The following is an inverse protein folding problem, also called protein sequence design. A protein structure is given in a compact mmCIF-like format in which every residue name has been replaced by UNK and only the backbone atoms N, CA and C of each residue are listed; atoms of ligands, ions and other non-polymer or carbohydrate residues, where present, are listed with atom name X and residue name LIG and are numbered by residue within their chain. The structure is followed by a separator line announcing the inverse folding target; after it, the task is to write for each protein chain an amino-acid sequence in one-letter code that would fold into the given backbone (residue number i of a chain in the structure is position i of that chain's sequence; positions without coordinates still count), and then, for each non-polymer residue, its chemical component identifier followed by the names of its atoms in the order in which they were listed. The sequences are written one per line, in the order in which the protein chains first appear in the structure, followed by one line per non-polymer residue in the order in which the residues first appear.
data_IF_197788789116
#
_entry.id   IF_197788789116
#
_cell.length_a   1.000
_cell.length_b   1.000
_cell.length_c   1.000
_cell.angle_alpha   90.00
_cell.angle_beta   90.00
_cell.angle_gamma   90.00
#
_symmetry.space_group_name_H-M   'P 1'
#
loop_
_entity.id
_entity.type
_entity.pdbx_description
1 polymer ?
#
# COMPACT_ATOMS: atom_id res chain seq x y z
N UNK A 1 18.50 6.32 37.41
CA UNK A 1 17.61 5.69 37.22
C UNK A 1 17.68 5.69 35.31
N UNK A 2 18.51 5.92 34.82
CA UNK A 2 18.56 6.78 33.32
C UNK A 2 18.54 6.09 32.69
N UNK A 3 19.79 4.60 32.79
CA UNK A 3 20.10 4.22 31.39
C UNK A 3 19.28 2.55 31.41
N UNK A 4 18.40 2.55 32.58
CA UNK A 4 17.37 1.54 32.51
C UNK A 4 16.13 1.96 31.44
N UNK A 5 15.51 3.34 31.77
CA UNK A 5 14.57 3.99 31.23
C UNK A 5 15.41 4.01 29.81
N UNK A 6 16.18 4.54 29.29
CA UNK A 6 16.55 4.35 27.78
C UNK A 6 17.10 3.08 27.07
N UNK A 7 17.74 2.21 28.02
CA UNK A 7 17.85 0.94 27.38
C UNK A 7 16.34 0.42 27.25
N UNK A 8 14.81 0.65 27.80
CA UNK A 8 13.93 0.44 27.83
C UNK A 8 13.04 1.13 26.21
N UNK A 9 13.62 1.96 26.37
CA UNK A 9 13.02 2.94 25.33
C UNK A 9 13.59 2.32 23.87
N UNK A 10 14.90 2.09 23.65
CA UNK A 10 15.36 1.62 22.92
C UNK A 10 15.48 0.55 22.45
N UNK A 11 14.70 -0.53 23.51
CA UNK A 11 14.69 -1.88 22.88
C UNK A 11 13.23 -1.56 22.37
N UNK A 12 12.23 -0.83 23.07
CA UNK A 12 10.54 -0.81 22.17
C UNK A 12 11.04 -0.63 20.77
N UNK A 13 11.43 0.74 21.02
CA UNK A 13 11.29 1.25 19.64
C UNK A 13 12.04 0.76 18.81
N UNK A 14 13.14 0.16 18.54
CA UNK A 14 14.19 -1.52 18.21
C UNK A 14 13.20 -2.54 17.71
N UNK A 15 12.57 -3.26 18.82
CA UNK A 15 11.14 -3.84 18.28
C UNK A 15 10.06 -4.10 17.76
N UNK A 16 9.52 -2.71 17.96
CA UNK A 16 8.57 -2.21 16.93
C UNK A 16 8.90 -1.94 15.78
N UNK A 17 10.10 -1.64 15.57
CA UNK A 17 10.95 -1.19 14.21
C UNK A 17 11.12 -2.26 13.15
N UNK A 18 11.47 -3.27 13.77
CA UNK A 18 11.23 -4.43 13.55
C UNK A 18 10.25 -4.65 13.21
N UNK A 19 9.59 -5.27 13.70
CA UNK A 19 7.96 -5.74 13.75
C UNK A 19 7.19 -4.96 12.57
N UNK A 20 7.39 -3.50 12.27
CA UNK A 20 6.82 -2.76 11.51
C UNK A 20 7.69 -3.47 10.08
N UNK A 21 8.81 -3.20 10.00
CA UNK A 21 9.18 -3.69 8.59
C UNK A 21 8.74 -5.39 8.38
N UNK A 22 8.72 -6.05 9.52
CA UNK A 22 8.25 -7.95 8.76
C UNK A 22 7.09 -7.24 8.16
N UNK A 23 6.41 -6.79 9.15
CA UNK A 23 4.65 -6.10 8.73
C UNK A 23 4.50 -5.66 7.39
N UNK A 24 5.65 -4.62 6.61
CA UNK A 24 5.28 -4.19 5.62
C UNK A 24 5.99 -5.13 4.60
N UNK A 25 6.56 -6.22 4.97
CA UNK A 25 7.08 -6.91 3.53
C UNK A 25 5.53 -8.04 3.70
N UNK A 26 4.63 -8.06 4.48
CA UNK A 26 3.62 -9.38 4.23
C UNK A 26 3.04 -9.06 2.92
N UNK A 27 2.30 -10.64 2.49
CA UNK A 27 1.46 -10.53 0.98
C UNK A 27 0.86 -9.36 0.78
N UNK A 28 -0.27 -9.11 1.57
CA UNK A 28 -1.45 -7.85 1.31
C UNK A 28 -0.91 -6.35 1.01
N UNK A 29 0.55 -6.37 2.31
CA UNK A 29 1.29 -5.18 1.56
C UNK A 29 1.70 -5.11 0.12
N UNK A 30 2.67 -5.98 0.09
CA UNK A 30 3.71 -6.42 -1.33
C UNK A 30 2.44 -6.18 -2.49
N UNK A 31 1.02 -6.69 -2.43
CA UNK A 31 0.11 -7.29 -3.11
C UNK A 31 -0.60 -5.88 -3.72
N UNK A 32 -0.89 -4.58 -2.77
CA UNK A 32 -1.61 -3.42 -2.49
C UNK A 32 -0.46 -2.83 -3.17
N UNK A 33 0.46 -2.72 -2.50
CA UNK A 33 1.52 -1.54 -3.08
C UNK A 33 2.07 -1.87 -4.58
N UNK A 34 2.11 -3.19 -5.27
CA UNK A 34 2.62 -3.27 -6.27
C UNK A 34 1.63 -2.78 -7.48
N UNK A 35 0.44 -2.94 -7.00
CA UNK A 35 -0.73 -2.21 -7.88
C UNK A 35 -0.29 -1.14 -8.16
N UNK A 36 0.48 -0.05 -7.64
CA UNK A 36 0.33 1.46 -7.55
C UNK A 36 2.46 1.62 -8.63
N UNK A 37 2.89 0.84 -8.03
CA UNK A 37 4.22 1.06 -8.25
C UNK A 37 4.76 0.31 -10.06
N UNK A 38 3.47 -0.43 -10.17
CA UNK A 38 3.48 -0.72 -11.95
C UNK A 38 3.08 -0.22 -12.74
N UNK A 39 2.54 1.15 -12.31
CA UNK A 39 1.77 1.86 -13.68
C UNK A 39 2.77 3.28 -13.12
N UNK A 40 3.39 3.53 -12.36
CA UNK A 40 4.42 5.16 -12.39
C UNK A 40 5.55 5.13 -12.97
N UNK A 41 6.11 4.07 -14.02
CA UNK A 41 6.99 4.53 -14.90
C UNK A 41 7.96 4.76 -14.71
N UNK A 42 8.51 5.00 -13.19
CA UNK A 42 9.87 5.77 -12.65
C UNK A 42 10.37 5.13 -11.43
N UNK A 43 11.30 5.38 -10.99
CA UNK A 43 11.69 4.70 -9.41
C UNK A 43 11.10 5.87 -8.30
N UNK A 44 11.10 7.16 -8.84
CA UNK A 44 11.20 8.42 -8.00
C UNK A 44 9.12 8.13 -8.03
N UNK A 45 9.37 7.88 -8.53
CA UNK A 45 7.35 8.52 -8.83
C UNK A 45 6.81 6.90 -7.99
N UNK A 46 7.16 6.06 -7.69
CA UNK A 46 6.97 4.36 -7.53
C UNK A 46 7.49 4.78 -5.85
N UNK A 47 8.14 5.24 -5.56
CA UNK A 47 8.79 5.76 -3.95
C UNK A 47 7.80 6.48 -3.30
N UNK A 48 7.50 7.46 -3.79
CA UNK A 48 6.58 8.72 -4.06
C UNK A 48 5.10 7.71 -3.32
N UNK A 49 4.58 7.28 -4.27
CA UNK A 49 3.12 6.77 -3.74
C UNK A 49 3.13 5.84 -3.02
N UNK A 50 4.55 4.99 -3.14
CA UNK A 50 4.64 4.22 -1.43
C UNK A 50 4.72 4.55 -0.05
N UNK A 51 5.22 5.70 -0.54
CA UNK A 51 5.98 7.15 0.68
C UNK A 51 4.36 7.56 1.52
N UNK A 52 3.32 8.11 0.45
CA UNK A 52 2.00 8.69 0.71
C UNK A 52 1.16 7.38 0.98
N UNK A 53 1.27 6.41 0.72
CA UNK A 53 0.55 4.86 1.19
C UNK A 53 1.00 4.79 2.57
N UNK A 54 2.41 4.28 2.81
CA UNK A 54 2.80 4.47 4.55
C UNK A 54 2.41 5.72 5.01
N UNK A 55 2.49 7.01 4.85
CA UNK A 55 2.31 7.85 5.94
C UNK A 55 0.43 7.46 6.08
N UNK A 56 -0.24 7.86 4.84
CA UNK A 56 -2.02 7.43 5.20
C UNK A 56 -1.99 6.28 6.35
N UNK A 57 -1.04 5.01 6.19
CA UNK A 57 -1.22 3.78 6.62
C UNK A 57 -1.43 4.08 8.51
N UNK A 58 0.14 4.93 8.42
CA UNK A 58 0.42 4.82 9.87
C UNK A 58 -0.45 6.26 10.52
N UNK A 59 -0.95 7.09 9.82
CA UNK A 59 -1.93 8.08 10.26
C UNK A 59 -2.74 7.74 11.13
N UNK A 60 -3.62 6.71 10.43
CA UNK A 60 -4.94 5.73 10.79
C UNK A 60 -4.85 5.48 12.05
N UNK A 61 -3.30 4.44 11.95
CA UNK A 61 -3.18 3.65 13.02
C UNK A 61 -2.60 4.55 14.52
N UNK A 62 -2.05 5.94 14.53
CA UNK A 62 -1.69 6.81 15.27
C UNK A 62 -3.17 7.25 15.68
N UNK A 63 -3.56 7.37 15.01
CA UNK A 63 -5.39 8.76 15.20
C UNK A 63 -6.34 7.67 16.13
N UNK A 64 -6.37 6.49 15.25
CA UNK A 64 -7.16 5.04 16.23
C UNK A 64 -6.61 5.05 17.48
N UNK A 65 -5.50 4.52 17.59
CA UNK A 65 -4.63 3.99 18.67
C UNK A 65 -4.92 5.26 20.21
N UNK A 66 -4.46 6.83 19.39
CA UNK A 66 -4.34 7.99 20.25
C UNK A 66 -6.37 8.13 20.90
N UNK A 67 -7.39 7.54 19.85
CA UNK A 67 -8.64 7.89 20.97
C UNK A 67 -8.67 6.51 21.56
N UNK A 68 -8.45 5.02 21.26
CA UNK A 68 -8.69 4.31 21.92
C UNK A 68 -7.93 4.12 23.12
N UNK A 69 -6.61 4.77 23.17
CA UNK A 69 -6.11 4.99 24.59
C UNK A 69 -6.66 6.08 25.28
N UNK A 70 -6.89 7.28 24.57
CA UNK A 70 -7.72 8.29 25.56
C UNK A 70 -8.85 8.33 26.22
N UNK A 71 -9.77 7.33 25.47
CA UNK A 71 -11.10 6.98 25.96
C UNK A 71 -11.34 5.54 26.46
N UNK A 72 -10.23 4.88 26.14
CA UNK A 72 -10.00 3.44 26.37
C UNK A 72 -11.11 2.79 26.78
N UNK A 73 -11.22 2.59 25.18
CA UNK A 73 -12.01 2.03 24.09
C UNK A 73 -11.91 1.00 23.89
N UNK A 74 -12.53 -0.25 24.33
CA UNK A 74 -12.49 -1.46 24.11
C UNK A 74 -12.86 -1.81 22.59
N UNK A 75 -12.49 -2.13 21.54
CA UNK A 75 -12.86 -2.73 19.94
C UNK A 75 -14.37 -3.56 20.26
N UNK A 76 -14.87 -3.94 19.89
CA UNK A 76 -15.92 -5.03 20.02
C UNK A 76 -15.25 -6.11 18.64
N UNK A 77 -15.54 -7.46 18.70
CA UNK A 77 -14.83 -8.27 17.25
C UNK A 77 -15.64 -7.89 16.44
N UNK A 78 -16.80 -7.66 16.29
CA UNK A 78 -17.56 -7.05 15.57
C UNK A 78 -16.80 -6.29 14.89
N UNK A 79 -16.75 -5.29 15.18
CA UNK A 79 -16.08 -4.13 13.89
C UNK A 79 -14.62 -4.63 13.68
N UNK A 80 -13.79 -5.40 14.17
CA UNK A 80 -12.76 -5.91 13.57
C UNK A 80 -12.68 -6.40 12.89
N UNK A 81 -13.78 -7.76 12.71
CA UNK A 81 -14.56 -8.11 11.51
C UNK A 81 -14.45 -7.38 10.15
N UNK A 82 -15.28 -6.77 10.71
CA UNK A 82 -15.84 -5.73 9.27
C UNK A 82 -14.55 -4.61 8.71
N UNK A 83 -14.01 -4.27 9.44
CA UNK A 83 -12.26 -4.11 9.30
C UNK A 83 -11.51 -4.61 8.54
N UNK A 84 -11.68 -6.38 8.87
CA UNK A 84 -10.84 -7.48 8.02
C UNK A 84 -11.69 -7.58 7.01
N UNK A 85 -12.98 -7.07 6.81
CA UNK A 85 -13.67 -7.92 5.36
C UNK A 85 -13.84 -6.52 4.76
N UNK A 86 -13.45 -5.48 5.21
CA UNK A 86 -13.43 -4.17 4.14
C UNK A 86 -12.25 -4.01 3.51
N UNK A 87 -11.12 -4.44 4.43
CA UNK A 87 -9.54 -4.47 3.65
C UNK A 87 -9.85 -5.48 2.29
N UNK A 88 -10.56 -6.39 2.96
CA UNK A 88 -10.27 -7.68 1.45
C UNK A 88 -11.23 -7.47 0.38
N UNK A 89 -12.40 -6.86 0.63
CA UNK A 89 -13.01 -6.31 -0.78
C UNK A 89 -12.10 -5.34 -1.61
N UNK A 90 -11.44 -4.24 -0.61
CA UNK A 90 -10.61 -3.20 -0.81
C UNK A 90 -9.33 -4.36 -1.94
N UNK A 91 -8.26 -4.79 -1.53
CA UNK A 91 -8.18 -5.97 -2.27
C UNK A 91 -8.45 -6.62 -3.42
N UNK A 92 -9.67 -7.08 -3.34
CA UNK A 92 -10.26 -7.84 -4.70
C UNK A 92 -10.54 -6.61 -5.50
N UNK A 93 -10.86 -5.46 -5.25
CA UNK A 93 -11.35 -4.61 -5.94
C UNK A 93 -10.03 -3.80 -6.87
N UNK A 94 -8.58 -4.08 -6.12
CA UNK A 94 -8.03 -3.46 -6.38
C UNK A 94 -7.12 -4.29 -7.34
N UNK A 95 -7.06 -5.53 -7.62
CA UNK A 95 -6.91 -7.13 -8.11
C UNK A 95 -7.67 -6.78 -9.01
N UNK A 96 -8.90 -6.90 -9.34
CA UNK A 96 -9.84 -6.65 -10.33
C UNK A 96 -9.62 -4.84 -11.38
N UNK A 97 -9.15 -4.21 -10.69
CA UNK A 97 -8.43 -2.69 -11.26
C UNK A 97 -7.69 -3.34 -12.29
N UNK A 98 -6.49 -3.96 -11.93
CA UNK A 98 -5.10 -4.69 -12.40
C UNK A 98 -5.47 -5.44 -13.80
N UNK A 99 -6.31 -6.36 -13.57
CA UNK A 99 -6.56 -7.12 -14.28
C UNK A 99 -7.68 -6.59 -15.21
N UNK A 100 -8.52 -5.86 -15.29
CA UNK A 100 -8.94 -5.33 -16.32
C UNK A 100 -8.65 -4.57 -17.04
N UNK A 101 -7.61 -3.53 -16.70
CA UNK A 101 -6.80 -2.11 -17.16
C UNK A 101 -5.64 -2.91 -17.69
N UNK A 102 -5.26 -4.35 -17.21
CA UNK A 102 -4.50 -4.77 -18.70
C UNK A 102 -4.99 -5.87 -19.69
N UNK A 103 -6.21 -5.15 -20.20
CA UNK A 103 -6.19 -5.89 -21.18
C UNK A 103 -4.88 -6.52 -21.92
N UNK A 104 -4.54 -7.17 -22.45
CA UNK A 104 -3.72 -7.39 -23.30
C UNK A 104 -3.95 -7.09 -24.75
N UNK A 105 -3.66 -5.79 -25.53
CA UNK A 105 -3.59 -5.90 -26.39
C UNK A 105 -2.26 -5.87 -27.17
N UNK A 106 -1.94 -7.19 -27.85
CA UNK A 106 -1.57 -7.51 -28.37
C UNK A 106 -1.06 -6.97 -29.86
N UNK A 107 -0.08 -5.97 -29.87
CA UNK A 107 0.25 -5.69 -31.49
C UNK A 107 1.52 -5.98 -32.26
N UNK A 108 1.46 -5.96 -33.63
CA UNK A 108 1.96 -7.25 -34.06
C UNK A 108 2.92 -6.30 -34.77
N UNK A 109 3.96 -5.96 -34.75
CA UNK A 109 4.82 -5.31 -35.71
C UNK A 109 5.91 -5.76 -36.20
N UNK A 110 6.17 -5.11 -37.73
CA UNK A 110 7.44 -5.78 -38.42
C UNK A 110 8.56 -4.72 -38.71
N UNK A 111 9.59 -5.66 -38.30
CA UNK A 111 10.50 -4.74 -38.45
C UNK A 111 11.55 -5.51 -39.22
N UNK A 112 12.45 -4.98 -40.23
CA UNK A 112 13.68 -5.99 -41.12
C UNK A 112 13.08 -7.49 -41.76
N UNK A 113 11.39 -7.34 -41.76
CA UNK A 113 10.87 -8.57 -42.45
C UNK A 113 10.87 -9.87 -41.36
N UNK A 114 11.06 -9.33 -40.17
CA UNK A 114 10.67 -10.14 -39.14
C UNK A 114 9.67 -9.93 -38.70
N UNK A 115 8.28 -10.72 -37.95
CA UNK A 115 6.91 -10.21 -37.12
C UNK A 115 7.67 -10.85 -35.99
N UNK A 116 7.63 -9.81 -34.65
CA UNK A 116 7.81 -10.21 -33.49
C UNK A 116 6.73 -9.55 -32.63
N UNK A 117 6.48 -9.71 -31.63
CA UNK A 117 5.94 -9.50 -30.68
C UNK A 117 6.07 -9.04 -29.72
N UNK A 118 5.85 -7.34 -29.81
CA UNK A 118 5.93 -6.44 -28.51
C UNK A 118 5.00 -6.56 -27.96
N UNK A 119 4.60 -6.51 -25.98
CA UNK A 119 4.21 -6.28 -25.13
C UNK A 119 4.51 -4.72 -25.07
N UNK A 120 3.42 -3.81 -25.54
CA UNK A 120 3.32 -2.32 -25.37
C UNK A 120 2.33 -1.70 -24.22
N UNK A 121 2.86 -1.20 -23.22
CA UNK A 121 1.52 -0.58 -22.39
C UNK A 121 1.82 0.95 -22.85
N UNK A 122 1.17 0.93 -23.76
CA UNK A 122 1.08 3.11 -23.28
C UNK A 122 -0.49 2.94 -22.84
N UNK A 123 0.04 3.37 -22.00
CA UNK A 123 -0.93 4.44 -21.00
C UNK A 123 -1.29 5.94 -21.33
N UNK A 124 -1.05 5.93 -22.44
CA UNK A 124 -1.71 7.56 -22.80
C UNK A 124 -2.83 7.76 -22.02
N UNK A 125 -2.97 8.51 -21.15
CA UNK A 125 -3.73 9.28 -20.08
C UNK A 125 -2.49 10.18 -19.51
N UNK A 126 -2.79 11.83 -19.88
CA UNK A 126 -3.37 12.49 -18.97
C UNK A 126 -3.61 12.61 -17.94
N UNK A 127 -2.78 11.76 -16.90
CA UNK A 127 -4.23 11.41 -15.76
C UNK A 127 -2.98 12.21 -14.45
N UNK A 128 -3.99 13.35 -14.38
CA UNK A 128 -3.80 14.04 -12.95
C UNK A 128 -3.02 13.32 -11.77
N UNK A 129 -2.12 13.53 -11.15
CA UNK A 129 -1.86 13.02 -10.07
C UNK A 129 -2.63 12.95 -8.98
N UNK A 130 -2.59 11.53 -8.68
CA UNK A 130 -3.79 11.09 -7.93
C UNK A 130 -2.64 10.52 -6.02
N UNK A 131 -1.65 11.51 -5.95
CA UNK A 131 -0.85 11.15 -4.51
C UNK A 131 -2.41 10.90 -3.44
N UNK A 132 -2.90 11.43 -3.12
CA UNK A 132 -4.21 11.58 -2.54
C UNK A 132 -4.92 9.91 -2.96
N UNK A 133 -5.08 9.80 -3.96
CA UNK A 133 -5.20 7.89 -3.78
C UNK A 133 -4.49 6.57 -3.05
N UNK A 134 -3.49 6.91 -3.20
CA UNK A 134 -2.26 5.89 -2.28
C UNK A 134 -2.77 6.31 -0.54
N UNK A 135 -2.40 7.66 -0.34
CA UNK A 135 -2.43 8.24 1.05
C UNK A 135 -4.05 7.43 1.50
N UNK A 136 -5.22 7.40 0.73
CA UNK A 136 -6.67 6.97 1.29
C UNK A 136 -6.62 5.53 1.29
N UNK A 137 -6.00 4.58 0.21
CA UNK A 137 -6.19 3.06 -0.02
C UNK A 137 -5.01 2.81 1.53
N UNK A 138 -3.67 3.69 1.52
CA UNK A 138 -2.72 3.20 3.18
C UNK A 138 -3.79 3.37 4.15
N UNK A 139 -4.83 4.65 4.35
CA UNK A 139 -5.37 4.69 5.41
C UNK A 139 -6.49 4.09 5.56
N UNK A 140 -6.96 3.39 4.32
CA UNK A 140 -8.10 1.86 4.44
C UNK A 140 -7.26 0.66 5.30
N UNK A 141 -6.41 0.54 4.76
CA UNK A 141 -5.57 -0.39 4.91
C UNK A 141 -4.98 -1.03 6.48
N UNK A 142 -4.82 0.30 7.15
CA UNK A 142 -4.36 0.64 8.34
C UNK A 142 -5.49 0.67 9.27
N UNK A 143 -6.80 0.01 8.85
CA UNK A 143 -7.75 -0.08 9.74
C UNK A 143 -8.49 -1.61 10.13
#
# INVERSE_FOLDING_TARGET
MDHVVLVSLLSLAGAGMLLGFAHAIEADHLAAVSTFIGRAGSLKRSSLLGFFWGLGHSSILILAGIILLLFRISIPDTFMYLFEMGVGVMLVVLGLRVIIQEKIHLHRHRHDGVEHLHLHSHAHSEQHHHYHGSFVVGAMHGL
#
